data_IF_257404631792
#
_entry.id   IF_257404631792
#
_cell.length_a   1.000
_cell.length_b   1.000
_cell.length_c   1.000
_cell.angle_alpha   90.00
_cell.angle_beta   90.00
_cell.angle_gamma   90.00
#
_symmetry.space_group_name_H-M   'P 1'
#
loop_
_entity.id
_entity.type
_entity.pdbx_description
1 polymer ?
#
# COMPACT_ATOMS: atom_id res chain seq x y z
N UNK A 1 11.46 -7.75 -5.28
CA UNK A 1 11.21 -7.07 -3.84
C UNK A 1 11.12 -5.58 -4.12
N UNK A 2 9.98 -5.29 -3.42
CA UNK A 2 10.31 -3.64 -3.44
C UNK A 2 10.68 -2.88 -2.74
N UNK A 3 11.29 -2.00 -2.49
CA UNK A 3 12.18 -1.17 -1.87
C UNK A 3 10.42 0.16 -1.91
N UNK A 4 10.10 0.92 -0.82
CA UNK A 4 9.70 1.90 -0.60
C UNK A 4 10.05 3.13 0.45
N UNK A 5 9.81 4.10 -0.21
CA UNK A 5 10.87 4.86 0.64
C UNK A 5 9.04 6.41 1.05
N UNK A 6 9.57 6.40 2.11
CA UNK A 6 8.26 7.64 2.90
C UNK A 6 8.96 9.04 3.04
N UNK A 7 8.05 10.11 2.97
CA UNK A 7 8.59 11.43 2.95
C UNK A 7 9.80 11.70 4.21
N UNK A 8 9.67 11.15 5.43
CA UNK A 8 10.48 11.19 6.20
C UNK A 8 11.48 10.56 6.27
N UNK A 9 11.97 10.13 4.92
CA UNK A 9 13.03 9.09 4.53
C UNK A 9 13.63 7.91 5.13
N UNK A 10 12.58 7.43 6.07
CA UNK A 10 12.61 5.81 5.93
C UNK A 10 12.21 5.02 4.89
N UNK A 11 13.28 3.64 4.65
CA UNK A 11 12.43 2.71 3.61
C UNK A 11 12.29 1.35 4.03
N UNK A 12 11.69 0.89 3.27
CA UNK A 12 11.76 -0.90 3.87
C UNK A 12 11.57 -1.44 2.38
N UNK A 13 12.06 -2.78 2.67
CA UNK A 13 12.06 -3.44 1.11
C UNK A 13 10.77 -4.56 1.45
N UNK A 14 10.21 -4.90 0.64
CA UNK A 14 8.54 -5.73 0.89
C UNK A 14 8.56 -6.46 0.07
N UNK A 15 7.61 -7.57 0.06
CA UNK A 15 7.53 -8.53 -1.10
C UNK A 15 6.18 -8.39 -1.89
N UNK A 16 5.87 -8.41 -2.85
CA UNK A 16 4.95 -8.32 -3.34
C UNK A 16 3.90 -9.49 -4.09
N UNK A 17 2.53 -9.39 -2.97
CA UNK A 17 2.30 -10.78 -2.85
C UNK A 17 0.68 -10.73 -3.04
N UNK A 18 0.03 -10.13 -3.54
CA UNK A 18 -1.49 -9.66 -4.15
C UNK A 18 -1.40 -8.47 -4.80
N UNK A 19 -2.79 -8.40 -5.45
CA UNK A 19 -3.45 -7.67 -6.09
C UNK A 19 -4.64 -6.43 -5.37
N UNK A 20 -4.13 -4.69 -5.67
CA UNK A 20 -5.24 -4.19 -5.65
C UNK A 20 -6.27 -3.57 -6.36
N UNK A 21 -7.39 -4.65 -6.80
CA UNK A 21 -7.78 -4.79 -8.17
C UNK A 21 -8.49 -3.15 -8.20
N UNK A 22 -7.96 -2.67 -9.45
CA UNK A 22 -8.67 -1.00 -9.82
C UNK A 22 -9.74 -1.55 -10.96
N UNK A 23 -9.64 -2.46 -11.16
CA UNK A 23 -11.12 -2.91 -12.04
C UNK A 23 -11.91 -3.03 -11.58
N UNK A 24 -12.09 -3.71 -10.91
CA UNK A 24 -13.58 -4.83 -10.21
C UNK A 24 -13.96 -3.86 -8.68
N UNK A 25 -15.61 -3.62 -8.41
CA UNK A 25 -15.53 -3.35 -6.93
C UNK A 25 -17.04 -2.91 -6.92
N UNK A 26 -17.62 -2.51 -5.52
CA UNK A 26 -18.81 -1.82 -5.32
C UNK A 26 -20.11 -3.00 -5.56
N UNK A 27 -19.88 -4.48 -5.36
CA UNK A 27 -20.75 -5.36 -5.51
C UNK A 27 -20.22 -6.34 -4.34
N UNK A 28 -20.98 -7.63 -4.26
CA UNK A 28 -20.86 -8.15 -2.94
C UNK A 28 -19.61 -8.76 -2.24
N UNK A 29 -18.80 -9.24 -3.37
CA UNK A 29 -17.63 -10.00 -3.75
C UNK A 29 -16.95 -9.16 -2.68
N UNK A 30 -16.23 -8.01 -3.40
CA UNK A 30 -15.70 -6.86 -2.56
C UNK A 30 -16.23 -6.18 -1.38
N UNK A 31 -17.11 -7.12 -0.95
CA UNK A 31 -18.14 -6.06 0.26
C UNK A 31 -18.27 -4.83 0.09
N UNK A 32 -18.60 -3.99 -0.67
CA UNK A 32 -19.17 -3.17 -1.34
C UNK A 32 -18.18 -2.03 -1.41
N UNK A 33 -16.80 -2.60 -1.20
CA UNK A 33 -15.69 -1.43 -0.89
C UNK A 33 -15.62 -0.88 -2.81
N UNK A 34 -15.15 0.33 -3.09
CA UNK A 34 -14.70 0.63 -4.50
C UNK A 34 -13.70 0.17 -4.70
N UNK A 35 -13.56 0.09 -6.32
CA UNK A 35 -12.24 -0.59 -7.01
C UNK A 35 -10.85 0.48 -6.28
N UNK A 36 -10.06 -0.20 -6.17
CA UNK A 36 -8.42 0.09 -5.90
C UNK A 36 -8.25 1.54 -6.83
N UNK A 37 -7.15 2.62 -6.38
CA UNK A 37 -6.71 3.59 -7.08
C UNK A 37 -5.85 2.66 -7.80
N UNK A 38 -5.20 3.40 -8.97
CA UNK A 38 -4.36 2.80 -10.07
C UNK A 38 -3.05 3.36 -9.78
N UNK A 39 -2.39 4.11 -8.13
CA UNK A 39 -1.08 3.72 -7.66
C UNK A 39 -0.96 3.81 -6.53
N UNK A 40 -2.02 2.59 -6.19
CA UNK A 40 -1.61 2.67 -4.84
C UNK A 40 -0.31 1.39 -4.52
N UNK A 41 0.08 1.51 -3.06
CA UNK A 41 0.82 0.02 -2.50
C UNK A 41 0.18 -0.14 -1.65
N UNK A 42 -0.63 -1.09 -1.48
CA UNK A 42 -1.34 -1.74 -0.52
C UNK A 42 -0.88 -2.44 0.52
N UNK A 43 -0.37 -2.07 2.02
CA UNK A 43 0.70 -2.41 2.52
C UNK A 43 0.50 -2.37 4.03
N UNK A 44 0.96 -3.97 4.53
CA UNK A 44 0.82 -4.61 5.74
C UNK A 44 1.23 -3.49 6.96
N UNK A 45 0.85 -3.98 8.17
CA UNK A 45 1.09 -2.88 9.60
C UNK A 45 2.12 -3.28 9.57
N UNK A 46 3.21 -4.31 9.79
CA UNK A 46 4.28 -4.36 9.66
C UNK A 46 5.59 -3.28 8.52
N UNK A 47 5.06 -3.34 7.33
CA UNK A 47 5.27 -2.02 6.65
C UNK A 47 5.19 -0.20 7.28
N UNK A 48 4.02 -0.34 7.43
CA UNK A 48 3.81 0.75 8.21
C UNK A 48 4.65 1.24 9.49
N UNK A 49 4.80 0.36 10.35
CA UNK A 49 5.94 0.26 11.63
C UNK A 49 6.91 0.34 10.91
N UNK A 50 7.72 -0.31 10.01
CA UNK A 50 9.28 -0.17 9.81
C UNK A 50 9.18 1.32 9.15
N UNK A 51 8.22 1.95 8.06
CA UNK A 51 8.31 3.19 7.72
C UNK A 51 8.41 4.19 8.97
N UNK A 52 7.83 4.00 10.35
CA UNK A 52 7.67 4.86 11.17
C UNK A 52 6.44 5.44 10.86
N UNK A 53 5.69 5.40 10.66
CA UNK A 53 4.16 6.04 10.18
C UNK A 53 3.15 5.49 10.94
N UNK A 54 2.63 5.99 10.93
CA UNK A 54 0.95 6.18 11.83
C UNK A 54 0.28 5.44 10.92
N UNK A 55 -0.58 4.04 10.52
CA UNK A 55 -1.53 3.45 9.74
C UNK A 55 -2.96 3.97 9.86
N UNK A 56 -3.10 4.87 11.06
CA UNK A 56 -4.76 5.26 11.20
C UNK A 56 -4.38 6.24 10.38
N UNK A 57 -4.08 7.07 9.75
CA UNK A 57 -3.77 8.50 8.99
C UNK A 57 -4.28 8.16 7.57
N UNK A 58 -4.63 6.72 7.42
CA UNK A 58 -5.14 6.04 6.08
C UNK A 58 -4.32 5.71 4.89
N UNK A 59 -3.79 7.33 4.37
CA UNK A 59 -2.37 7.20 2.99
C UNK A 59 -1.50 7.52 3.81
N UNK A 60 -0.61 7.60 3.28
CA UNK A 60 0.85 8.12 3.36
C UNK A 60 1.20 8.06 1.75
N UNK A 61 2.04 9.31 1.43
CA UNK A 61 2.85 9.67 0.12
C UNK A 61 4.39 8.76 0.60
N UNK A 62 4.29 7.82 -0.86
CA UNK A 62 5.31 7.24 -0.76
C UNK A 62 5.91 7.26 -2.34
N UNK A 63 7.45 7.23 -2.42
CA UNK A 63 7.82 6.12 -3.76
C UNK A 63 8.06 4.88 -3.32
N UNK A 64 8.17 4.09 -4.81
CA UNK A 64 8.52 2.81 -4.79
C UNK A 64 9.81 2.58 -6.04
N UNK A 65 10.80 2.23 -5.80
CA UNK A 65 10.95 1.20 -6.98
C UNK A 65 11.35 -0.92 -6.85
N UNK A 66 11.69 -1.59 -7.93
CA UNK A 66 11.92 -2.98 -7.50
C UNK A 66 13.14 -2.72 -6.74
N UNK A 67 13.48 -3.97 -5.61
CA UNK A 67 14.88 -3.89 -5.10
C UNK A 67 15.65 -5.50 -5.47
#
# INVERSE_FOLDING_TARGET
MIRITASNGRSVTAKVVDECDSVNGCDAEHAGQPPCKNNIVDGSSTVWIALGSNQDLGNLGITWSMA
#
